data_IF_305707874872
#
_entry.id   IF_305707874872
#
_cell.length_a   1.000
_cell.length_b   1.000
_cell.length_c   1.000
_cell.angle_alpha   90.00
_cell.angle_beta   90.00
_cell.angle_gamma   90.00
#
_symmetry.space_group_name_H-M   'P 1'
#
loop_
_entity.id
_entity.type
_entity.pdbx_description
1 polymer ?
#
# COMPACT_ATOMS: atom_id res chain seq x y z
N UNK A 1 -6.80 13.28 12.27
CA UNK A 1 -6.13 12.39 13.59
C UNK A 1 -6.85 11.24 13.33
N UNK A 2 -6.49 10.44 13.52
CA UNK A 2 -6.42 8.95 13.81
C UNK A 2 -7.87 8.38 15.09
N UNK A 3 -8.50 7.85 15.32
CA UNK A 3 -9.23 7.03 16.61
C UNK A 3 -8.08 6.36 16.94
N UNK A 4 -8.57 6.32 18.70
CA UNK A 4 -7.79 5.72 19.67
C UNK A 4 -7.40 4.29 19.29
N UNK A 5 -8.57 3.45 19.38
CA UNK A 5 -7.99 2.15 18.76
C UNK A 5 -7.48 2.08 17.66
N UNK A 6 -7.00 2.60 16.64
CA UNK A 6 -5.68 2.67 15.38
C UNK A 6 -4.43 3.34 16.25
N UNK A 7 -4.40 4.23 16.61
CA UNK A 7 -3.38 4.93 17.41
C UNK A 7 -2.71 3.57 18.35
N UNK A 8 -3.80 2.93 19.27
CA UNK A 8 -3.35 1.53 19.95
C UNK A 8 -2.96 0.33 18.87
N UNK A 9 -3.73 0.28 17.79
CA UNK A 9 -3.28 -0.93 17.03
C UNK A 9 -1.69 -0.81 16.47
N UNK A 10 -1.50 0.79 15.95
CA UNK A 10 -0.23 1.06 15.60
C UNK A 10 1.07 0.99 16.70
N UNK A 11 0.77 1.53 17.65
CA UNK A 11 1.78 0.60 18.64
C UNK A 11 2.02 -0.18 18.97
N UNK A 12 1.04 -1.13 19.44
CA UNK A 12 1.08 -2.45 19.62
C UNK A 12 2.09 -3.59 18.59
N UNK A 13 1.80 -2.97 17.15
CA UNK A 13 2.31 -3.27 16.32
C UNK A 13 3.79 -2.83 16.32
N UNK A 14 3.86 -1.83 16.11
CA UNK A 14 5.67 -1.44 16.16
C UNK A 14 6.04 -1.84 17.70
N UNK A 15 5.21 -1.88 18.86
CA UNK A 15 5.96 -2.77 19.54
C UNK A 15 6.34 -3.89 19.33
N UNK A 16 5.42 -4.47 18.50
CA UNK A 16 5.93 -6.20 18.35
C UNK A 16 6.91 -6.11 16.85
N UNK A 17 7.69 -5.47 16.35
CA UNK A 17 8.03 -5.24 14.99
C UNK A 17 9.74 -4.76 15.79
N UNK A 18 9.57 -4.11 17.20
CA UNK A 18 10.75 -3.64 17.65
C UNK A 18 11.04 -1.74 16.95
N UNK A 19 10.07 -1.34 16.76
CA UNK A 19 10.34 0.00 15.59
C UNK A 19 9.16 1.07 16.64
N UNK A 20 10.38 2.67 16.72
CA UNK A 20 9.12 3.35 17.07
C UNK A 20 7.66 3.48 16.01
N UNK A 21 6.77 4.05 16.55
CA UNK A 21 5.23 4.24 16.25
C UNK A 21 5.74 5.10 15.13
N UNK A 22 6.01 6.10 15.06
CA UNK A 22 6.28 7.35 14.29
C UNK A 22 6.41 6.69 13.06
N UNK A 23 6.94 5.75 12.88
CA UNK A 23 7.92 5.13 11.82
C UNK A 23 6.51 4.53 10.65
N UNK A 24 5.52 3.57 11.47
CA UNK A 24 4.59 3.54 11.04
C UNK A 24 3.59 4.42 10.71
N UNK A 25 3.23 5.63 11.44
CA UNK A 25 2.51 7.27 10.67
C UNK A 25 3.12 7.52 9.86
N UNK A 26 4.50 7.44 9.46
CA UNK A 26 4.99 8.36 8.62
C UNK A 26 4.85 7.03 6.89
N UNK A 27 4.71 6.20 7.56
CA UNK A 27 4.12 4.95 6.07
C UNK A 27 2.95 5.04 5.57
N UNK A 28 2.14 5.37 6.70
CA UNK A 28 0.69 5.61 6.51
C UNK A 28 0.55 7.31 6.31
N UNK A 29 1.42 8.45 6.39
CA UNK A 29 0.82 9.89 5.86
C UNK A 29 1.07 9.83 4.42
N UNK A 30 2.59 9.00 4.10
CA UNK A 30 3.05 8.95 2.61
C UNK A 30 1.78 8.00 1.58
N UNK A 31 1.74 6.88 2.14
CA UNK A 31 1.38 6.36 1.27
C UNK A 31 -0.45 6.81 1.16
N UNK A 32 -1.54 7.33 2.05
CA UNK A 32 -2.66 7.60 1.79
C UNK A 32 -3.16 8.92 1.96
N UNK A 33 -2.15 9.87 2.38
CA UNK A 33 -2.04 11.17 3.32
C UNK A 33 -2.62 10.70 4.57
N UNK A 34 -3.00 10.10 5.55
CA UNK A 34 -3.40 9.59 6.77
C UNK A 34 -4.81 9.37 5.91
N UNK A 35 -5.57 9.06 4.65
CA UNK A 35 -7.11 9.05 4.49
C UNK A 35 -7.17 7.49 4.70
N UNK A 36 -8.31 6.71 5.36
CA UNK A 36 -8.82 5.59 5.68
C UNK A 36 -9.70 4.88 4.93
N UNK A 37 -10.94 5.80 5.04
CA UNK A 37 -12.09 5.40 4.21
C UNK A 37 -13.20 6.39 3.48
N UNK A 38 -13.62 6.54 2.75
CA UNK A 38 -14.81 7.48 2.28
C UNK A 38 -16.07 6.56 2.23
N UNK A 39 -17.12 7.49 2.23
CA UNK A 39 -18.36 7.41 2.03
C UNK A 39 -18.62 6.86 0.53
N UNK A 40 -19.23 5.52 0.33
CA UNK A 40 -19.57 5.31 -0.80
C UNK A 40 -21.02 4.58 -0.52
N UNK A 41 -22.13 4.90 -1.51
CA UNK A 41 -23.29 4.71 -1.20
C UNK A 41 -23.90 5.03 0.18
N UNK A 42 -23.84 5.51 1.29
CA UNK A 42 -24.04 5.42 2.49
C UNK A 42 -22.62 4.21 3.34
N UNK A 43 -22.16 3.30 2.81
CA UNK A 43 -21.07 2.89 3.40
C UNK A 43 -19.49 3.35 3.29
N UNK A 44 -19.00 2.77 4.38
CA UNK A 44 -17.04 3.24 4.42
C UNK A 44 -16.70 1.84 3.81
N UNK A 45 -16.33 2.54 2.47
CA UNK A 45 -14.93 1.60 1.92
C UNK A 45 -13.65 2.20 2.05
N UNK A 46 -12.90 1.44 2.18
CA UNK A 46 -11.52 2.05 2.40
C UNK A 46 -11.28 2.85 1.06
N UNK A 47 -10.03 3.33 1.28
CA UNK A 47 -9.29 3.82 0.04
C UNK A 47 -8.69 2.94 -0.89
N UNK A 48 -8.84 2.86 -2.22
CA UNK A 48 -8.47 1.98 -3.43
C UNK A 48 -7.66 2.65 -4.36
N UNK A 49 -6.80 2.56 -4.78
CA UNK A 49 -6.49 2.52 -6.46
C UNK A 49 -6.21 1.34 -6.81
N UNK A 50 -6.86 1.85 -8.47
CA UNK A 50 -6.64 0.41 -9.67
C UNK A 50 -5.84 0.11 -10.58
N UNK A 51 -5.38 -1.10 -10.40
CA UNK A 51 -4.27 -1.21 -11.25
C UNK A 51 -4.71 -2.20 -12.93
N UNK A 52 -5.39 -1.36 -13.43
CA UNK A 52 -5.49 -2.15 -14.19
C UNK A 52 -4.47 -3.54 -15.40
N UNK A 53 -3.73 -2.89 -15.30
CA UNK A 53 -2.30 -3.76 -15.90
C UNK A 53 -2.35 -5.30 -14.61
N UNK A 54 -2.43 -5.00 -13.73
CA UNK A 54 -3.02 -6.70 -12.77
C UNK A 54 -4.36 -7.11 -13.24
N UNK A 55 -4.78 -6.05 -13.48
CA UNK A 55 -6.64 -7.00 -14.29
C UNK A 55 -6.24 -7.06 -15.70
N UNK A 56 -5.35 -7.06 -16.05
CA UNK A 56 -5.25 -7.48 -17.49
C UNK A 56 -4.38 -9.02 -17.44
N UNK A 57 -3.45 -8.84 -16.61
CA UNK A 57 -2.41 -10.19 -15.87
C UNK A 57 -2.72 -11.23 -15.51
N UNK A 58 -4.13 -10.79 -14.79
CA UNK A 58 -5.13 -12.17 -14.48
C UNK A 58 -6.39 -12.52 -15.20
N UNK A 59 -6.68 -12.10 -16.08
CA UNK A 59 -7.50 -12.73 -17.03
C UNK A 59 -7.19 -13.50 -18.06
N UNK A 60 -7.96 -13.96 -18.78
CA UNK A 60 -7.46 -15.05 -20.27
C UNK A 60 -8.78 -14.85 -21.13
N UNK A 61 -8.41 -15.17 -22.28
CA UNK A 61 -9.61 -14.96 -23.30
C UNK A 61 -10.77 -14.04 -23.47
N UNK A 62 -11.83 -14.50 -23.43
CA UNK A 62 -13.12 -13.19 -23.47
C UNK A 62 -13.16 -12.78 -22.62
N UNK A 63 -12.61 -12.66 -21.11
CA UNK A 63 -12.84 -11.85 -20.38
C UNK A 63 -11.70 -10.62 -19.83
N UNK A 64 -10.69 -10.67 -20.78
CA UNK A 64 -9.34 -10.19 -20.78
C UNK A 64 -10.01 -8.92 -22.08
N UNK A 65 -10.50 -9.45 -23.02
CA UNK A 65 -10.75 -8.83 -24.30
C UNK A 65 -11.71 -8.22 -23.87
N UNK A 66 -12.95 -8.26 -23.10
CA UNK A 66 -14.07 -7.81 -22.51
C UNK A 66 -13.41 -6.90 -21.40
N UNK A 67 -12.57 -7.02 -20.96
CA UNK A 67 -12.15 -6.19 -19.44
C UNK A 67 -11.09 -4.68 -20.81
N UNK A 68 -10.18 -5.11 -21.23
CA UNK A 68 -9.54 -4.03 -22.30
C UNK A 68 -10.76 -3.29 -23.20
N UNK A 69 -11.78 -4.23 -23.69
CA UNK A 69 -13.09 -3.30 -24.67
C UNK A 69 -13.89 -1.97 -23.45
N UNK A 70 -13.55 -2.86 -22.30
CA UNK A 70 -14.23 -1.82 -21.38
C UNK A 70 -13.62 -0.66 -20.53
N UNK A 71 -12.37 -0.83 -20.78
CA UNK A 71 -11.17 0.06 -20.17
C UNK A 71 -10.43 -0.16 -18.94
N UNK A 72 -10.91 -1.04 -18.65
CA UNK A 72 -10.84 -1.75 -17.29
C UNK A 72 -9.37 -2.40 -17.41
N UNK A 73 -8.93 -2.94 -18.62
CA UNK A 73 -7.28 -3.56 -18.43
C UNK A 73 -6.68 -2.91 -19.64
N UNK A 74 -5.18 -3.20 -19.02
CA UNK A 74 -4.51 -2.76 -19.93
C UNK A 74 -3.31 -3.57 -20.05
N UNK A 75 -2.08 -4.25 -20.83
CA UNK A 75 -1.04 -4.54 -20.34
C UNK A 75 0.18 -3.39 -19.98
N UNK A 76 -0.17 -2.49 -20.01
CA UNK A 76 0.72 -1.34 -19.37
C UNK A 76 0.20 -0.56 -18.44
N UNK A 77 1.97 -0.56 -17.60
CA UNK A 77 0.88 -0.05 -16.39
C UNK A 77 0.59 1.20 -16.15
N UNK A 78 -0.24 1.69 -15.73
CA UNK A 78 -0.36 3.06 -15.68
C UNK A 78 -1.66 3.87 -17.05
N UNK A 79 -1.60 2.61 -17.86
CA UNK A 79 -2.15 3.44 -19.44
C UNK A 79 -3.83 3.31 -19.02
N UNK A 80 -4.55 2.79 -17.71
CA UNK A 80 -5.80 3.26 -17.11
C UNK A 80 -5.68 3.78 -16.07
N UNK A 81 -5.92 5.08 -16.38
CA UNK A 81 -6.15 6.43 -15.59
C UNK A 81 -7.11 6.29 -14.22
N UNK A 82 -6.46 6.10 -12.98
CA UNK A 82 -7.70 6.30 -11.76
C UNK A 82 -8.56 7.45 -11.95
N UNK A 83 -9.68 7.58 -11.63
CA UNK A 83 -10.41 8.91 -11.15
C UNK A 83 -9.72 9.70 -10.03
N UNK A 84 -10.26 10.70 -9.87
CA UNK A 84 -10.31 11.40 -8.67
C UNK A 84 -10.86 11.29 -7.53
N UNK A 85 -12.17 10.68 -7.77
CA UNK A 85 -12.96 10.53 -6.73
C UNK A 85 -12.93 8.62 -6.28
N UNK A 86 -13.04 8.57 -5.10
CA UNK A 86 -13.18 7.65 -4.72
C UNK A 86 -14.39 6.27 -4.98
N UNK A 87 -15.30 7.13 -5.42
CA UNK A 87 -16.61 6.58 -5.85
C UNK A 87 -16.88 6.06 -7.20
N UNK A 88 -15.96 6.75 -7.62
CA UNK A 88 -15.28 6.48 -9.33
C UNK A 88 -14.68 5.73 -9.56
N UNK A 89 -13.67 5.26 -8.27
CA UNK A 89 -12.71 3.89 -8.24
C UNK A 89 -13.55 2.57 -7.76
N UNK A 90 -14.23 3.04 -6.92
CA UNK A 90 -15.14 1.59 -6.77
C UNK A 90 -16.15 1.34 -7.56
N UNK A 91 -16.39 2.34 -8.33
CA UNK A 91 -17.53 2.00 -9.65
C UNK A 91 -16.55 1.22 -10.37
N UNK A 92 -15.13 1.18 -11.03
CA UNK A 92 -14.53 0.67 -11.66
C UNK A 92 -14.23 -1.04 -11.29
N UNK A 93 -13.77 -0.78 -10.05
CA UNK A 93 -13.44 -2.33 -9.19
C UNK A 93 -14.91 -3.19 -9.11
N UNK A 94 -16.42 -2.05 -9.02
CA UNK A 94 -17.28 -2.88 -9.46
C UNK A 94 -17.61 -3.24 -10.41
N UNK A 95 -17.32 -2.51 -11.75
CA UNK A 95 -17.79 -2.75 -13.00
C UNK A 95 -16.85 -4.66 -13.24
N UNK A 96 -15.63 -4.17 -12.96
CA UNK A 96 -14.36 -5.33 -13.29
C UNK A 96 -14.96 -6.53 -12.49
N UNK A 97 -15.62 -6.54 -11.24
CA UNK A 97 -15.97 -7.40 -10.29
C UNK A 97 -17.05 -8.55 -10.98
N UNK A 98 -17.49 -7.80 -11.88
CA UNK A 98 -18.64 -8.47 -12.92
C UNK A 98 -18.20 -9.34 -13.52
N UNK A 99 -17.09 -9.29 -14.51
CA UNK A 99 -15.99 -9.71 -15.31
C UNK A 99 -15.80 -10.79 -14.42
N UNK A 100 -14.47 -10.39 -13.72
CA UNK A 100 -13.79 -11.73 -12.88
C UNK A 100 -13.86 -11.02 -11.34
N UNK A 101 -14.90 -11.20 -10.24
CA UNK A 101 -14.69 -10.96 -9.04
C UNK A 101 -13.59 -10.99 -8.27
N UNK A 102 -12.45 -12.32 -8.23
CA UNK A 102 -11.46 -12.66 -7.36
C UNK A 102 -10.16 -11.63 -8.14
N UNK A 103 -10.07 -11.72 -9.73
CA UNK A 103 -8.71 -10.86 -10.42
C UNK A 103 -9.13 -9.14 -9.98
N UNK A 104 -10.48 -8.99 -10.04
CA UNK A 104 -10.94 -7.17 -10.00
C UNK A 104 -10.30 -6.80 -9.07
N UNK A 105 -10.66 -7.66 -7.42
CA UNK A 105 -10.38 -7.36 -6.03
C UNK A 105 -8.66 -7.84 -5.48
N UNK A 106 -7.96 -8.22 -6.22
CA UNK A 106 -6.61 -8.75 -6.44
C UNK A 106 -5.94 -7.67 -7.43
N UNK A 107 -6.54 -6.64 -8.14
CA UNK A 107 -6.22 -5.67 -8.81
C UNK A 107 -6.57 -4.59 -8.61
N UNK A 108 -6.63 -4.00 -7.10
CA UNK A 108 -6.74 -2.58 -6.67
C UNK A 108 -5.54 -3.03 -5.50
N UNK A 109 -5.18 -1.93 -4.76
CA UNK A 109 -4.64 -1.63 -3.68
C UNK A 109 -5.98 -0.82 -2.63
N UNK A 110 -5.50 -1.35 -1.55
CA UNK A 110 -6.37 -1.26 -0.09
C UNK A 110 -5.87 -0.42 0.84
N UNK A 111 -7.07 0.68 1.37
CA UNK A 111 -6.76 1.34 2.42
C UNK A 111 -5.09 2.52 3.08
N UNK A 112 -4.87 2.44 4.18
CA UNK A 112 -3.85 3.06 4.44
C UNK A 112 -2.40 3.00 4.17
N UNK A 113 -2.17 1.37 3.98
CA UNK A 113 -0.93 0.88 3.70
C UNK A 113 -0.86 0.63 1.89
N UNK A 114 -2.31 1.12 1.36
CA UNK A 114 -2.57 0.85 -0.08
C UNK A 114 -1.75 -0.53 -0.55
N UNK A 115 -1.78 -1.76 0.51
CA UNK A 115 -1.76 -3.05 -0.27
C UNK A 115 -1.91 -3.39 -1.28
N UNK A 116 -1.75 -4.15 -2.11
CA UNK A 116 -2.75 -4.93 -3.17
C UNK A 116 -2.74 -5.98 -2.93
N UNK A 117 -4.27 -6.22 -3.00
CA UNK A 117 -5.01 -7.36 -3.00
C UNK A 117 -4.68 -8.22 -3.47
N UNK A 118 -3.91 -8.48 -4.44
CA UNK A 118 -3.06 -9.67 -5.38
C UNK A 118 -2.02 -10.76 -4.11
N UNK A 119 -2.00 -10.19 -3.36
CA UNK A 119 -1.26 -10.58 -1.90
C UNK A 119 -1.82 -11.19 -0.45
N UNK A 120 -3.23 -11.44 -0.76
CA UNK A 120 -4.36 -12.13 0.24
C UNK A 120 -3.48 -13.30 0.72
N UNK A 121 -3.29 -14.22 -0.16
CA UNK A 121 -3.02 -15.48 -0.18
C UNK A 121 -1.27 -15.79 0.80
N UNK A 122 -0.51 -14.43 0.27
CA UNK A 122 0.94 -14.70 0.66
C UNK A 122 0.96 -13.92 2.46
N UNK A 123 -0.40 -13.07 2.66
CA UNK A 123 -0.75 -12.76 3.80
C UNK A 123 -1.52 -13.20 4.83
N UNK A 124 -1.49 -14.25 4.83
CA UNK A 124 -2.19 -15.96 4.99
C UNK A 124 -3.75 -15.57 5.02
N UNK A 125 -4.55 -14.50 4.65
CA UNK A 125 -5.93 -14.50 4.47
C UNK A 125 -6.81 -15.90 3.33
N UNK A 126 -7.54 -16.10 3.88
CA UNK A 126 -8.34 -17.27 2.94
C UNK A 126 -8.95 -16.87 2.01
N UNK A 127 -9.35 -15.87 1.69
CA UNK A 127 -9.62 -15.45 -0.01
C UNK A 127 -9.31 -14.02 -0.29
N UNK A 128 -8.98 -13.59 -1.36
CA UNK A 128 -9.45 -11.75 -1.35
C UNK A 128 -10.24 -11.37 -1.13
N UNK A 129 -11.60 -11.92 -0.45
CA UNK A 129 -13.03 -11.23 0.04
C UNK A 129 -12.29 -11.06 1.49
N UNK A 130 -11.47 -12.09 2.04
CA UNK A 130 -11.59 -11.95 3.76
C UNK A 130 -10.46 -10.74 3.64
N UNK A 131 -9.36 -10.73 2.90
CA UNK A 131 -8.63 -9.65 2.83
C UNK A 131 -9.27 -7.96 2.63
N UNK A 132 -10.06 -8.35 1.37
CA UNK A 132 -10.97 -6.97 1.70
C UNK A 132 -12.21 -6.50 2.45
N UNK A 133 -12.46 -7.61 3.50
CA UNK A 133 -13.37 -7.67 4.61
C UNK A 133 -12.25 -7.20 5.86
N UNK A 134 -11.17 -7.17 5.98
CA UNK A 134 -10.59 -6.76 6.55
C UNK A 134 -9.78 -5.34 6.64
N UNK A 135 -9.87 -5.05 5.20
CA UNK A 135 -9.66 -3.76 4.90
C UNK A 135 -10.76 -2.85 5.85
N UNK A 136 -12.09 -3.42 5.31
CA UNK A 136 -13.08 -2.67 5.71
C UNK A 136 -14.17 -2.54 7.27
N UNK A 137 -12.74 -3.51 7.92
CA UNK A 137 -13.25 -3.46 9.01
C UNK A 137 -13.15 -2.35 10.26
N UNK A 138 -11.80 -1.81 9.74
CA UNK A 138 -10.92 -0.46 10.48
C UNK A 138 -10.33 -0.26 10.05
N UNK A 139 -9.37 1.03 10.51
CA UNK A 139 -8.22 1.45 10.14
C UNK A 139 -7.79 0.92 10.47
N UNK A 140 -7.56 -0.06 11.88
CA UNK A 140 -6.45 -0.93 12.65
C UNK A 140 -6.71 -1.88 11.59
N UNK A 141 -7.35 -2.49 11.21
CA UNK A 141 -7.76 -3.67 10.54
C UNK A 141 -6.46 -3.24 8.80
N UNK A 142 -6.77 -1.99 8.56
CA UNK A 142 -6.22 -1.55 7.07
C UNK A 142 -4.76 -1.69 7.74
N UNK A 143 -3.97 -1.22 8.86
CA UNK A 143 -2.42 -0.94 9.47
C UNK A 143 -2.34 -2.91 9.72
N UNK A 144 -3.34 -3.30 10.27
CA UNK A 144 -3.14 -4.78 10.30
C UNK A 144 -2.30 -5.71 8.82
N UNK A 145 -3.28 -5.55 7.64
CA UNK A 145 -2.87 -5.69 6.28
C UNK A 145 -1.62 -5.31 6.40
N UNK A 146 -1.52 -3.61 6.28
CA UNK A 146 0.11 -3.30 5.84
C UNK A 146 1.29 -4.12 6.84
N UNK A 147 0.96 -4.10 7.86
CA UNK A 147 2.10 -4.65 8.71
C UNK A 147 2.28 -6.41 8.15
N UNK A 148 1.17 -6.88 7.99
CA UNK A 148 1.62 -8.19 7.30
C UNK A 148 2.60 -8.20 6.59
N UNK A 149 2.09 -7.04 5.37
CA UNK A 149 2.88 -7.13 4.25
C UNK A 149 4.44 -6.94 4.39
N UNK A 150 4.16 -5.93 5.09
CA UNK A 150 6.04 -5.65 6.02
C UNK A 150 6.83 -6.58 6.26
N UNK A 151 6.12 -7.90 7.01
CA UNK A 151 6.54 -8.70 7.41
C UNK A 151 6.85 -9.76 6.62
N UNK A 152 5.78 -10.32 5.08
CA UNK A 152 5.72 -11.29 4.90
C UNK A 152 6.84 -10.69 3.07
N UNK A 153 7.36 -9.82 2.80
CA UNK A 153 8.40 -9.69 1.77
C UNK A 153 9.54 -8.95 2.82
N UNK A 154 10.13 -9.56 3.97
CA UNK A 154 11.02 -8.98 5.02
C UNK A 154 11.39 -7.77 4.64
N UNK A 155 10.20 -7.02 5.07
CA UNK A 155 11.14 -5.25 5.28
C UNK A 155 11.10 -4.66 6.34
N UNK A 156 11.08 -5.87 7.80
CA UNK A 156 11.22 -5.25 9.05
C UNK A 156 12.33 -4.23 9.39
N UNK A 157 13.44 -5.07 9.14
CA UNK A 157 14.71 -4.77 9.69
C UNK A 157 15.28 -3.34 8.78
N UNK A 158 15.18 -2.91 7.30
CA UNK A 158 15.04 -1.55 7.07
C UNK A 158 13.76 -0.84 7.77
N UNK A 159 12.81 -0.91 8.40
CA UNK A 159 12.02 -0.15 9.41
C UNK A 159 13.17 -0.01 10.72
N UNK A 160 13.63 -1.22 11.22
CA UNK A 160 14.32 -1.57 12.52
C UNK A 160 15.89 -0.45 12.37
N UNK A 161 16.49 -0.60 11.02
CA UNK A 161 17.61 0.10 10.89
C UNK A 161 16.87 2.14 10.36
N UNK A 162 15.88 2.27 10.29
CA UNK A 162 15.13 3.21 9.53
C UNK A 162 15.93 3.68 8.03
N UNK A 163 15.99 2.74 7.55
CA UNK A 163 16.72 2.84 6.29
C UNK A 163 14.79 3.46 5.50
N UNK A 164 14.76 4.01 5.24
CA UNK A 164 13.67 4.67 3.94
C UNK A 164 13.71 4.02 2.57
N UNK A 165 15.11 4.18 2.01
CA UNK A 165 15.64 4.01 1.00
C UNK A 165 15.53 2.59 0.55
N UNK A 166 16.11 2.02 1.53
CA UNK A 166 15.76 0.13 1.26
C UNK A 166 14.26 0.11 1.63
N UNK A 167 13.61 0.86 2.51
CA UNK A 167 12.31 0.19 2.84
C UNK A 167 11.67 0.53 1.53
N UNK A 168 11.67 2.05 1.25
CA UNK A 168 10.55 2.09 -0.09
C UNK A 168 11.09 1.28 -1.53
N UNK A 169 12.34 0.83 -1.44
CA UNK A 169 12.47 -0.23 -2.81
C UNK A 169 11.82 -0.70 -2.97
N UNK A 170 11.72 -1.61 -1.55
CA UNK A 170 10.72 -3.09 -1.12
C UNK A 170 9.23 -3.07 -1.11
N UNK A 171 8.88 -1.75 -0.86
CA UNK A 171 7.68 -1.67 -0.59
C UNK A 171 7.01 -0.62 -1.61
N UNK A 172 7.62 0.03 -2.42
CA UNK A 172 7.00 0.93 -3.73
C UNK A 172 7.79 0.63 -4.50
N UNK A 173 8.64 -0.01 -4.88
CA UNK A 173 9.39 -0.48 -6.09
C UNK A 173 10.40 0.78 -6.92
N UNK A 174 11.04 0.47 -7.57
CA UNK A 174 11.82 1.55 -8.58
C UNK A 174 11.26 2.95 -8.31
N UNK A 175 10.03 2.94 -8.88
CA UNK A 175 9.02 3.76 -9.26
C UNK A 175 8.85 4.80 -7.99
N UNK A 176 8.64 4.16 -6.55
CA UNK A 176 8.55 4.95 -5.43
C UNK A 176 10.30 5.78 -5.02
N UNK A 177 11.18 4.99 -5.10
CA UNK A 177 12.69 5.67 -5.44
C UNK A 177 12.43 6.99 -6.59
N UNK A 178 12.00 6.98 -7.38
CA UNK A 178 12.15 7.69 -8.44
C UNK A 178 11.53 8.95 -8.17
N UNK A 179 10.33 8.86 -7.41
CA UNK A 179 9.20 9.34 -6.99
C UNK A 179 9.41 10.34 -5.43
N UNK A 180 10.34 9.83 -4.79
CA UNK A 180 10.97 10.40 -3.73
C UNK A 180 10.40 10.19 -2.71
N UNK A 181 9.59 8.95 -2.41
CA UNK A 181 8.72 8.39 -1.02
C UNK A 181 10.15 8.18 0.25
N UNK A 182 11.03 7.79 0.14
CA UNK A 182 12.12 7.27 0.93
C UNK A 182 12.23 9.06 1.28
N UNK A 183 12.54 9.79 0.78
CA UNK A 183 12.32 11.41 1.03
C UNK A 183 11.25 11.86 1.70
N UNK A 184 10.22 11.82 1.58
CA UNK A 184 8.94 11.81 2.21
C UNK A 184 8.99 11.26 3.59
N UNK A 185 9.00 9.73 3.64
CA UNK A 185 8.60 9.24 4.73
C UNK A 185 9.78 9.49 5.84
N UNK A 186 11.22 9.60 5.04
CA UNK A 186 12.09 10.35 6.33
C UNK A 186 11.92 11.55 6.98
N UNK A 187 11.36 12.33 6.01
CA UNK A 187 11.06 13.75 6.64
C UNK A 187 9.53 13.84 7.30
N UNK A 188 8.43 13.10 7.27
CA UNK A 188 7.61 12.59 8.01
C UNK A 188 7.77 12.35 9.38
N UNK A 189 8.84 11.31 9.15
CA UNK A 189 9.22 10.48 10.22
C UNK A 189 10.12 11.98 11.34
N UNK A 190 10.94 12.32 10.59
CA UNK A 190 11.92 13.18 11.54
C UNK A 190 10.60 14.62 12.22
N UNK A 191 9.51 14.86 11.24
CA UNK A 191 8.26 15.76 12.18
C UNK A 191 7.73 15.16 13.24
N UNK A 192 7.46 14.02 13.38
CA UNK A 192 6.77 13.05 14.40
C UNK A 192 7.86 13.36 15.55
N UNK A 193 8.77 13.29 15.55
CA UNK A 193 9.66 12.39 16.54
C UNK A 193 10.72 13.75 17.21
N UNK A 194 10.92 14.54 16.62
CA UNK A 194 12.15 15.84 16.45
C UNK A 194 13.40 15.71 16.09
N UNK A 195 13.72 14.22 15.53
CA UNK A 195 14.90 13.45 15.12
C UNK A 195 15.17 13.86 14.02
N UNK A 196 16.34 14.37 13.68
CA UNK A 196 16.65 14.66 12.48
C UNK A 196 17.13 12.92 12.16
N UNK A 197 17.27 12.28 10.99
CA UNK A 197 18.05 11.03 10.71
C UNK A 197 19.67 11.18 10.23
N UNK A 198 20.22 10.53 11.19
CA UNK A 198 21.41 10.70 10.54
C UNK A 198 21.40 10.37 9.04
N UNK A 199 22.63 11.20 8.51
CA UNK A 199 22.85 10.92 6.98
C UNK A 199 23.70 9.73 6.47
N UNK A 200 22.47 8.43 5.85
CA UNK A 200 22.90 7.02 5.26
C UNK A 200 24.27 6.85 4.48
N UNK A 201 25.02 8.31 4.22
CA UNK A 201 26.08 9.27 3.57
C UNK A 201 27.47 8.86 4.49
N UNK A 202 27.95 7.60 4.91
CA UNK A 202 29.03 7.21 5.47
C UNK A 202 29.04 5.87 5.35
N UNK A 203 29.83 4.97 3.52
CA UNK A 203 29.52 3.99 3.69
C UNK A 203 30.64 3.50 2.20
N UNK A 204 30.66 4.36 1.71
CA UNK A 204 31.83 4.57 0.39
C UNK A 204 32.93 5.24 0.80
N UNK A 205 33.63 4.48 1.43
CA UNK A 205 35.32 4.87 1.46
C UNK A 205 35.59 4.64 0.21
N UNK A 206 35.56 5.82 -0.42
CA UNK A 206 36.92 5.98 -1.56
C UNK A 206 37.98 4.85 -1.39
N UNK A 207 38.18 3.49 -1.64
CA UNK A 207 39.92 3.16 -1.95
C UNK A 207 40.27 3.83 -2.75
N UNK A 208 41.20 4.72 -2.91
CA UNK A 208 41.78 5.52 -3.47
C UNK A 208 43.23 4.96 -3.57
N UNK A 209 43.51 5.02 -5.13
CA UNK A 209 45.18 4.46 -5.51
C UNK A 209 45.83 4.73 -4.50
N UNK A 210 46.45 3.85 -4.63
CA UNK A 210 48.39 3.40 -4.78
C UNK A 210 48.66 2.38 -5.87
#
# INVERSE_FOLDING_TARGET
MFDQPTVDAVRAHAARLKIEPAILFAVIEIESGGRSFELIKGRKEPLIRWEGHYFDQRLTGDERDEARRKGLASPRAGAIKNPASQVKRWQMLTDASRINRQAAYESASYGVGQVMGAHWKKLGFASVDAFVAKARESVAGQVEIMVRYIEAFGLVDELQRKDFSAFTRGYNGPAGIKGGYHLLMAKAYASKTGKALASVASGMLRMGSQ
#
